data_IF_133157924356
#
_entry.id   IF_133157924356
#
_cell.length_a   1.000
_cell.length_b   1.000
_cell.length_c   1.000
_cell.angle_alpha   90.00
_cell.angle_beta   90.00
_cell.angle_gamma   90.00
#
_symmetry.space_group_name_H-M   'P 1'
#
loop_
_entity.id
_entity.type
_entity.pdbx_description
1 polymer ?
#
# COMPACT_ATOMS: atom_id res chain seq x y z
N UNK A 1 -2.01 -9.69 -12.22
CA UNK A 1 -2.08 -9.60 -10.63
C UNK A 1 -3.05 -10.48 -10.32
N UNK A 2 -3.30 -10.93 -9.43
CA UNK A 2 -4.67 -11.41 -8.80
C UNK A 2 -5.32 -10.63 -8.12
N UNK A 3 -6.61 -10.39 -8.05
CA UNK A 3 -7.04 -9.19 -7.58
C UNK A 3 -7.53 -9.60 -6.46
N UNK A 4 -6.58 -8.64 -5.12
CA UNK A 4 -7.16 -8.97 -3.88
C UNK A 4 -7.37 -7.62 -3.23
N UNK A 5 -7.99 -7.64 -2.20
CA UNK A 5 -8.77 -7.00 -1.26
C UNK A 5 -7.69 -5.37 -1.25
N UNK A 6 -6.68 -6.28 -0.69
CA UNK A 6 -5.65 -5.03 -0.65
C UNK A 6 -5.04 -4.42 -2.11
N UNK A 7 -4.74 -5.09 -3.04
CA UNK A 7 -4.31 -4.65 -4.66
C UNK A 7 -5.41 -3.50 -4.93
N UNK A 8 -7.15 -3.94 -4.98
CA UNK A 8 -7.89 -3.17 -4.68
C UNK A 8 -7.84 -1.65 -3.56
N UNK A 9 -7.76 -1.79 -2.75
CA UNK A 9 -7.45 -0.50 -2.00
C UNK A 9 -6.46 0.09 -2.20
N UNK A 10 -5.24 -0.43 -2.65
CA UNK A 10 -4.10 0.02 -3.60
C UNK A 10 -4.23 1.11 -4.73
N UNK A 11 -5.16 -0.06 -5.51
CA UNK A 11 -5.78 1.19 -6.72
C UNK A 11 -6.49 2.25 -6.60
N UNK A 12 -7.19 2.38 -5.21
CA UNK A 12 -8.49 3.56 -4.88
C UNK A 12 -7.16 4.56 -4.41
N UNK A 13 -6.34 4.28 -3.81
CA UNK A 13 -5.35 5.20 -3.03
C UNK A 13 -4.70 6.04 -4.28
N UNK A 14 -4.37 5.25 -5.05
CA UNK A 14 -3.66 5.67 -6.18
C UNK A 14 -4.50 6.62 -7.15
N UNK A 15 -5.97 5.99 -7.67
CA UNK A 15 -6.81 6.92 -8.27
C UNK A 15 -7.37 8.45 -7.46
N UNK A 16 -6.91 7.99 -6.25
CA UNK A 16 -7.41 9.22 -5.48
C UNK A 16 -6.26 10.43 -5.32
N UNK A 17 -5.20 9.93 -6.05
CA UNK A 17 -3.82 10.84 -5.99
C UNK A 17 -2.83 10.54 -5.14
N UNK A 18 -3.04 9.61 -4.50
CA UNK A 18 -2.06 9.14 -3.05
C UNK A 18 -0.73 9.02 -3.70
N UNK A 19 0.27 9.63 -3.00
CA UNK A 19 1.60 9.14 -3.41
C UNK A 19 2.96 8.96 -2.63
N UNK A 20 2.61 8.79 -1.16
CA UNK A 20 3.07 8.59 0.04
C UNK A 20 1.73 8.06 0.66
N UNK A 21 2.25 6.62 1.78
CA UNK A 21 1.58 6.64 3.01
C UNK A 21 2.82 6.36 3.99
N UNK A 22 2.18 6.56 5.31
CA UNK A 22 3.15 6.78 6.20
C UNK A 22 2.54 5.93 7.34
N UNK A 23 3.31 4.54 8.10
CA UNK A 23 2.74 3.47 8.93
C UNK A 23 3.97 2.55 9.35
N UNK A 24 3.19 2.18 10.24
CA UNK A 24 4.68 1.21 10.98
C UNK A 24 3.63 -0.02 10.42
N UNK A 25 4.62 -0.84 9.78
CA UNK A 25 3.95 -2.12 9.23
C UNK A 25 3.62 -3.31 10.25
N UNK A 26 2.94 -3.88 10.40
CA UNK A 26 2.80 -5.39 11.01
C UNK A 26 1.44 -6.56 10.56
N UNK A 27 1.83 -7.39 10.86
CA UNK A 27 1.50 -8.66 10.15
C UNK A 27 -0.02 -8.62 9.35
N UNK A 28 -1.02 -7.71 10.07
CA UNK A 28 -2.12 -7.31 9.31
C UNK A 28 -1.54 -6.39 7.85
N UNK A 29 -0.88 -5.77 7.54
CA UNK A 29 -0.79 -4.74 6.93
C UNK A 29 0.68 -5.29 5.51
N UNK A 30 1.22 -6.54 5.88
CA UNK A 30 1.93 -7.00 4.59
C UNK A 30 1.09 -7.06 3.51
N UNK A 31 -0.10 -7.71 3.46
CA UNK A 31 -0.75 -7.78 2.13
C UNK A 31 -0.72 -6.32 0.91
N UNK A 32 -1.19 -5.26 1.93
CA UNK A 32 -1.46 -3.86 1.78
C UNK A 32 0.05 -3.49 1.26
N UNK A 33 1.06 -3.60 1.83
CA UNK A 33 2.79 -3.15 1.51
C UNK A 33 3.19 -3.66 0.58
N UNK A 34 3.17 -4.97 0.23
CA UNK A 34 3.12 -5.85 -1.10
C UNK A 34 2.79 -5.33 -1.87
N UNK A 35 1.56 -5.36 -1.81
CA UNK A 35 0.51 -4.74 -3.14
C UNK A 35 1.25 -3.22 -3.53
N UNK A 36 1.55 -2.11 -2.53
CA UNK A 36 2.06 -1.15 -2.94
C UNK A 36 3.35 -1.28 -3.74
N UNK A 37 4.47 -2.13 -3.25
CA UNK A 37 5.72 -2.16 -4.16
C UNK A 37 5.32 -2.70 -4.72
N UNK A 38 4.45 -3.49 -5.58
CA UNK A 38 4.28 -3.98 -6.56
C UNK A 38 3.89 -3.37 -7.51
N UNK A 39 2.86 -2.09 -7.42
CA UNK A 39 2.64 -0.95 -7.99
C UNK A 39 3.44 0.35 -8.47
N UNK A 40 4.33 0.44 -7.44
CA UNK A 40 5.24 1.42 -7.87
C UNK A 40 4.81 2.34 -7.97
N UNK A 41 4.14 2.69 -7.60
CA UNK A 41 3.21 3.90 -7.81
C UNK A 41 2.88 4.86 -6.42
N UNK A 42 3.27 4.11 -5.35
CA UNK A 42 2.82 4.82 -3.89
C UNK A 42 4.20 4.51 -3.06
N UNK A 43 4.93 5.50 -2.70
CA UNK A 43 5.52 5.17 -1.63
C UNK A 43 5.06 4.75 -0.14
N UNK A 44 5.71 3.90 0.61
CA UNK A 44 5.53 3.37 1.69
C UNK A 44 6.39 4.15 2.63
N UNK A 45 6.27 4.64 3.86
CA UNK A 45 7.16 5.38 4.49
C UNK A 45 7.36 4.90 5.83
N UNK A 46 8.02 4.04 6.12
CA UNK A 46 8.23 3.49 7.56
C UNK A 46 8.08 4.48 8.25
N UNK A 47 7.35 4.75 9.58
CA UNK A 47 7.69 5.26 11.10
C UNK A 47 7.73 4.53 12.26
N UNK A 48 8.30 5.02 13.11
CA UNK A 48 8.09 4.59 14.52
C UNK A 48 7.47 4.65 15.60
N UNK A 49 7.05 3.64 15.96
CA UNK A 49 6.02 3.11 16.88
C UNK A 49 6.11 3.68 17.91
#
# INVERSE_FOLDING_TARGET
MKQTVAAYIAKTLESAGVKRIWGVTGDSLNGLSDSLNRMGTIEWMSTRP
#
